data_IF_355364925938
#
_entry.id   IF_355364925938
#
_cell.length_a   1.000
_cell.length_b   1.000
_cell.length_c   1.000
_cell.angle_alpha   90.00
_cell.angle_beta   90.00
_cell.angle_gamma   90.00
#
_symmetry.space_group_name_H-M   'P 1'
#
loop_
_entity.id
_entity.type
_entity.pdbx_description
1 polymer ?
#
# COMPACT_ATOMS: atom_id res chain seq x y z
N UNK A 1 -59.83 -8.26 35.33
CA UNK A 1 -59.15 -6.75 35.43
C UNK A 1 -57.65 -7.16 35.80
N UNK A 2 -57.82 -7.73 36.89
CA UNK A 2 -55.88 -8.40 37.09
C UNK A 2 -55.35 -8.70 35.78
N UNK A 3 -56.00 -9.10 34.26
CA UNK A 3 -55.42 -9.58 33.62
C UNK A 3 -54.88 -8.41 32.24
N UNK A 4 -56.15 -6.93 32.53
CA UNK A 4 -55.75 -6.14 31.94
C UNK A 4 -54.42 -5.23 32.66
N UNK A 5 -54.55 -5.49 33.57
CA UNK A 5 -52.83 -4.79 34.30
C UNK A 5 -51.39 -5.53 33.98
N UNK A 6 -51.84 -6.45 33.51
CA UNK A 6 -50.20 -7.57 33.15
C UNK A 6 -50.21 -6.69 31.73
N UNK A 7 -51.37 -6.58 30.98
CA UNK A 7 -51.40 -5.88 29.51
C UNK A 7 -50.63 -4.31 29.35
N UNK A 8 -51.14 -3.72 30.48
CA UNK A 8 -50.64 -2.21 30.32
C UNK A 8 -49.41 -2.28 31.03
N UNK A 9 -48.61 -3.14 31.78
CA UNK A 9 -47.32 -2.82 32.15
C UNK A 9 -46.61 -2.63 31.01
N UNK A 10 -45.73 -1.26 31.27
CA UNK A 10 -44.80 -0.50 30.28
C UNK A 10 -43.60 -1.51 29.91
N UNK A 11 -43.31 -2.68 30.93
CA UNK A 11 -42.25 -3.83 30.60
C UNK A 11 -42.90 -4.60 29.15
N UNK A 12 -43.93 -4.95 29.58
CA UNK A 12 -44.59 -5.62 28.36
C UNK A 12 -44.64 -5.18 26.01
N UNK A 13 -44.33 -3.76 26.38
CA UNK A 13 -44.10 -3.15 25.23
C UNK A 13 -42.54 -3.32 24.82
N UNK A 14 -41.66 -3.12 25.65
CA UNK A 14 -40.48 -3.53 25.78
C UNK A 14 -40.03 -4.96 25.36
N UNK A 15 -40.88 -5.99 25.89
CA UNK A 15 -40.39 -7.03 25.54
C UNK A 15 -40.86 -7.54 24.54
N UNK A 16 -41.99 -6.97 23.63
CA UNK A 16 -42.72 -7.44 22.06
C UNK A 16 -41.65 -6.20 21.33
N UNK A 17 -41.06 -5.46 21.53
CA UNK A 17 -40.20 -4.72 20.35
C UNK A 17 -39.09 -5.66 20.71
N UNK A 18 -38.45 -5.90 21.64
CA UNK A 18 -37.18 -6.28 21.56
C UNK A 18 -37.31 -8.17 20.69
N UNK A 19 -38.69 -8.41 21.05
CA UNK A 19 -38.55 -10.22 20.58
C UNK A 19 -38.35 -10.81 19.31
N UNK A 20 -38.40 -9.89 18.33
CA UNK A 20 -37.69 -9.95 16.81
C UNK A 20 -36.41 -10.53 16.98
N UNK A 21 -35.76 -9.70 17.81
CA UNK A 21 -34.46 -9.92 17.80
C UNK A 21 -33.71 -10.97 18.49
N UNK A 22 -34.85 -11.29 19.58
CA UNK A 22 -34.34 -12.66 20.80
C UNK A 22 -33.90 -14.28 19.67
N UNK A 23 -35.16 -13.80 18.62
CA UNK A 23 -35.53 -15.27 17.76
C UNK A 23 -34.30 -15.24 16.72
N UNK A 24 -33.28 -14.23 16.17
CA UNK A 24 -32.46 -13.96 15.40
C UNK A 24 -30.73 -14.19 16.35
N UNK A 25 -31.10 -14.48 17.61
CA UNK A 25 -29.59 -14.27 18.56
C UNK A 25 -29.46 -15.47 19.58
N UNK A 26 -30.36 -16.55 19.65
CA UNK A 26 -30.49 -17.45 19.97
C UNK A 26 -29.60 -18.86 19.68
N UNK A 27 -29.43 -18.36 18.17
CA UNK A 27 -28.53 -19.43 17.31
C UNK A 27 -26.76 -19.09 17.53
N UNK A 28 -26.70 -17.56 18.41
CA UNK A 28 -25.38 -17.35 18.15
C UNK A 28 -24.80 -17.13 19.73
N UNK A 29 -25.70 -17.17 20.36
CA UNK A 29 -25.05 -17.43 21.95
C UNK A 29 -24.57 -18.90 22.87
N UNK A 30 -23.37 -19.04 22.25
CA UNK A 30 -22.76 -20.02 22.70
C UNK A 30 -21.91 -19.26 23.85
N UNK A 31 -22.16 -19.81 25.08
CA UNK A 31 -21.04 -19.95 26.61
C UNK A 31 -20.28 -18.77 26.99
N UNK A 32 -19.57 -17.92 25.77
CA UNK A 32 -17.77 -16.97 26.48
C UNK A 32 -18.33 -15.78 26.77
N UNK A 33 -19.38 -14.97 26.91
CA UNK A 33 -19.24 -13.92 26.77
C UNK A 33 -20.48 -13.22 27.92
N UNK A 34 -20.50 -13.68 29.33
CA UNK A 34 -20.96 -12.98 30.11
C UNK A 34 -20.62 -12.09 30.67
N UNK A 35 -21.64 -10.59 30.60
CA UNK A 35 -21.55 -9.23 30.67
C UNK A 35 -21.42 -9.69 32.56
N UNK A 36 -20.75 -9.60 33.26
CA UNK A 36 -21.41 -9.65 35.03
C UNK A 36 -22.40 -9.06 35.51
N UNK A 37 -23.36 -9.78 36.08
CA UNK A 37 -24.51 -8.92 36.61
C UNK A 37 -25.08 -8.16 37.26
N UNK A 38 -24.06 -6.63 37.22
CA UNK A 38 -24.07 -5.58 37.72
C UNK A 38 -23.29 -4.64 36.65
N UNK A 39 -23.51 -4.55 35.16
CA UNK A 39 -23.37 -4.32 34.32
C UNK A 39 -24.26 -2.51 34.68
N UNK A 40 -25.36 -2.69 35.37
CA UNK A 40 -26.45 -1.83 35.52
C UNK A 40 -26.44 -1.24 36.74
N UNK A 41 -25.37 -1.64 37.18
CA UNK A 41 -25.31 -1.54 39.10
C UNK A 41 -26.02 -2.67 39.52
N UNK A 42 -26.10 -3.46 40.76
CA UNK A 42 -27.83 -3.72 41.92
C UNK A 42 -28.62 -2.84 41.29
N UNK A 43 -29.96 -2.90 40.70
CA UNK A 43 -31.01 -2.63 40.22
C UNK A 43 -31.29 -1.89 41.42
N UNK A 44 -31.18 -0.84 42.11
CA UNK A 44 -32.04 -0.83 43.67
C UNK A 44 -32.87 -0.24 43.67
N UNK A 45 -33.94 -1.49 44.09
CA UNK A 45 -34.93 -0.96 44.78
C UNK A 45 -36.30 -0.66 43.73
N UNK A 46 -36.07 -0.14 42.14
CA UNK A 46 -37.01 -0.01 41.21
C UNK A 46 -37.58 -0.99 39.91
N UNK A 47 -38.91 -1.43 39.64
CA UNK A 47 -38.90 -1.99 38.39
C UNK A 47 -38.55 -1.79 37.47
N UNK A 48 -37.56 -2.71 37.08
CA UNK A 48 -36.97 -2.36 36.08
C UNK A 48 -36.81 -3.59 34.85
N UNK A 49 -37.57 -2.80 33.36
CA UNK A 49 -38.25 -4.11 32.38
C UNK A 49 -37.28 -4.71 31.38
N UNK A 50 -36.40 -4.29 31.81
CA UNK A 50 -34.87 -5.72 30.97
C UNK A 50 -34.55 -6.71 31.94
N UNK A 51 -34.82 -7.99 31.54
CA UNK A 51 -33.89 -9.34 31.92
C UNK A 51 -32.02 -8.56 31.77
N UNK A 52 -31.50 -9.48 32.28
CA UNK A 52 -30.31 -9.37 32.27
C UNK A 52 -29.58 -10.31 30.68
N UNK A 53 -30.06 -10.91 30.60
CA UNK A 53 -30.37 -11.92 29.23
C UNK A 53 -30.92 -11.03 28.48
N UNK A 54 -31.73 -10.01 28.45
CA UNK A 54 -32.15 -9.28 26.83
C UNK A 54 -30.69 -8.11 26.94
N UNK A 55 -30.26 -7.72 27.97
CA UNK A 55 -29.45 -6.53 28.01
C UNK A 55 -27.86 -7.41 27.59
N UNK A 56 -27.65 -8.50 27.57
CA UNK A 56 -26.66 -8.87 26.85
C UNK A 56 -27.03 -9.63 25.70
N UNK A 57 -27.76 -9.66 25.15
CA UNK A 57 -27.84 -9.83 23.60
C UNK A 57 -28.20 -8.71 23.28
N UNK A 58 -28.50 -7.73 23.32
CA UNK A 58 -28.15 -6.82 22.41
C UNK A 58 -27.29 -5.93 22.41
N UNK A 59 -26.18 -6.12 23.77
CA UNK A 59 -25.20 -5.68 23.80
C UNK A 59 -23.73 -6.47 23.01
N UNK A 60 -24.17 -7.38 23.02
CA UNK A 60 -23.05 -8.84 22.01
C UNK A 60 -24.29 -8.29 20.82
N UNK A 61 -24.86 -8.13 20.26
CA UNK A 61 -25.55 -7.70 18.90
C UNK A 61 -24.79 -6.07 18.48
N UNK A 62 -24.77 -5.62 19.52
CA UNK A 62 -24.21 -4.18 18.80
C UNK A 62 -22.37 -4.62 18.74
N UNK A 63 -21.67 -5.00 19.30
CA UNK A 63 -20.62 -5.20 19.20
C UNK A 63 -20.06 -5.96 18.06
N UNK A 64 -20.73 -7.21 17.79
CA UNK A 64 -20.86 -7.96 16.35
C UNK A 64 -20.59 -7.62 15.31
N UNK A 65 -21.91 -6.28 15.13
CA UNK A 65 -22.78 -6.00 13.93
C UNK A 65 -21.28 -4.87 13.63
N UNK A 66 -21.00 -3.93 14.92
CA UNK A 66 -19.56 -3.43 14.56
C UNK A 66 -18.16 -3.99 13.80
N UNK A 67 -18.35 -5.26 15.04
CA UNK A 67 -16.92 -5.91 14.11
C UNK A 67 -17.17 -6.55 12.85
N UNK A 68 -18.32 -6.45 12.57
CA UNK A 68 -18.49 -7.02 10.95
C UNK A 68 -18.11 -5.60 10.04
N UNK A 69 -18.61 -4.49 10.21
CA UNK A 69 -18.31 -3.42 9.49
C UNK A 69 -16.86 -2.83 9.68
N UNK A 70 -16.52 -2.95 10.59
CA UNK A 70 -14.44 -3.31 10.66
C UNK A 70 -14.15 -4.02 9.48
N UNK A 71 -14.21 -5.32 9.98
CA UNK A 71 -13.73 -6.52 9.17
C UNK A 71 -13.96 -6.47 7.44
N UNK A 72 -15.32 -5.60 7.44
CA UNK A 72 -15.88 -5.29 5.78
C UNK A 72 -15.08 -4.24 5.56
N UNK A 73 -14.56 -3.44 5.75
CA UNK A 73 -13.86 -2.10 5.44
C UNK A 73 -12.19 -2.57 5.59
N UNK A 74 -11.61 -3.84 6.37
CA UNK A 74 -10.20 -4.22 6.29
C UNK A 74 -10.30 -5.06 4.63
N UNK A 75 -11.46 -5.76 5.21
CA UNK A 75 -11.45 -6.87 3.52
C UNK A 75 -11.34 -6.43 2.26
N UNK A 76 -11.92 -4.59 2.52
CA UNK A 76 -12.34 -3.79 1.18
C UNK A 76 -10.95 -3.42 0.42
N UNK A 77 -10.58 -3.02 1.68
CA UNK A 77 -9.25 -1.88 1.68
C UNK A 77 -7.70 -3.50 1.37
N UNK A 78 -7.74 -4.51 1.62
CA UNK A 78 -6.93 -5.58 1.65
C UNK A 78 -6.77 -6.15 0.16
N UNK A 79 -7.91 -5.93 -0.27
CA UNK A 79 -8.40 -6.54 -1.89
C UNK A 79 -8.00 -5.48 -2.60
N UNK A 80 -8.32 -3.67 -2.30
CA UNK A 80 -7.48 -3.22 -2.88
C UNK A 80 -5.95 -3.07 -2.76
N UNK A 81 -5.25 -3.29 -2.03
CA UNK A 81 -3.66 -3.42 -1.73
C UNK A 81 -3.05 -4.26 -2.74
N UNK A 82 -3.85 -5.24 -2.78
CA UNK A 82 -3.46 -6.82 -3.53
C UNK A 82 -3.94 -6.84 -4.70
N UNK A 83 -4.54 -6.13 -5.35
CA UNK A 83 -4.46 -5.21 -6.99
C UNK A 83 -3.91 -4.33 -7.10
N UNK A 84 -3.51 -3.36 -6.18
CA UNK A 84 -2.49 -2.56 -6.71
C UNK A 84 -1.05 -2.90 -7.05
N UNK A 85 -0.68 -4.10 -5.59
CA UNK A 85 0.44 -4.62 -5.89
C UNK A 85 0.72 -5.34 -7.38
N UNK A 86 -0.24 -6.26 -7.44
CA UNK A 86 -0.56 -6.96 -8.59
C UNK A 86 -0.28 -6.25 -10.13
N UNK A 87 -0.80 -5.20 -10.12
CA UNK A 87 -0.54 -3.91 -11.32
C UNK A 87 0.30 -3.68 -11.42
N UNK A 88 1.36 -3.27 -10.04
CA UNK A 88 2.72 -2.77 -10.20
C UNK A 88 3.09 -4.15 -10.46
N UNK A 89 3.61 -4.81 -10.11
CA UNK A 89 4.02 -6.11 -10.76
C UNK A 89 3.76 -6.49 -12.10
N UNK A 90 2.88 -6.49 -12.65
CA UNK A 90 2.38 -6.80 -14.26
C UNK A 90 2.85 -5.50 -14.98
N UNK A 91 2.82 -4.37 -14.53
CA UNK A 91 3.63 -3.31 -15.19
C UNK A 91 4.81 -2.97 -15.13
N UNK A 92 6.00 -3.78 -14.16
CA UNK A 92 7.34 -3.91 -13.65
C UNK A 92 7.88 -4.90 -14.89
N UNK A 93 7.03 -5.78 -15.17
CA UNK A 93 7.42 -7.23 -15.51
C UNK A 93 7.33 -6.65 -17.27
N UNK A 94 6.04 -6.04 -17.99
CA UNK A 94 6.27 -5.74 -19.14
C UNK A 94 7.13 -4.98 -19.68
N UNK A 95 7.10 -3.60 -18.72
CA UNK A 95 8.09 -2.64 -18.69
C UNK A 95 9.33 -3.20 -18.89
N UNK A 96 9.73 -3.68 -18.39
CA UNK A 96 10.95 -4.11 -18.17
C UNK A 96 11.51 -5.06 -19.37
N UNK A 97 10.44 -6.21 -20.08
CA UNK A 97 10.61 -6.86 -21.14
C UNK A 97 10.61 -6.07 -22.60
N UNK A 98 10.28 -5.10 -22.51
CA UNK A 98 10.44 -3.93 -23.76
C UNK A 98 11.52 -3.54 -23.84
N UNK A 99 11.86 -2.62 -22.41
CA UNK A 99 12.84 -2.02 -22.34
C UNK A 99 14.53 -3.14 -23.16
N UNK A 100 14.40 -4.42 -22.48
CA UNK A 100 15.16 -5.45 -22.52
C UNK A 100 15.08 -5.00 -24.19
N UNK A 101 14.30 -6.13 -24.84
CA UNK A 101 13.74 -6.13 -26.31
C UNK A 101 14.58 -4.52 -27.15
N UNK A 102 14.28 -3.32 -26.73
CA UNK A 102 14.72 -2.18 -27.24
C UNK A 102 15.99 -1.73 -27.17
N UNK A 103 16.80 -2.25 -25.82
CA UNK A 103 18.11 -2.22 -25.72
C UNK A 103 18.73 -3.54 -26.25
N UNK A 104 18.68 -4.54 -26.55
CA UNK A 104 19.08 -5.26 -27.66
C UNK A 104 19.15 -5.21 -28.80
N UNK A 105 18.18 -4.82 -29.38
CA UNK A 105 18.07 -4.01 -30.66
C UNK A 105 19.24 -3.10 -30.61
N UNK A 106 18.85 -1.78 -29.87
CA UNK A 106 20.17 -0.61 -29.96
C UNK A 106 21.35 -1.09 -30.09
N UNK A 107 21.65 -2.02 -29.55
CA UNK A 107 23.38 -2.14 -28.80
C UNK A 107 23.69 -3.45 -29.63
N UNK A 108 22.68 -4.52 -30.51
CA UNK A 108 23.16 -5.00 -31.56
C UNK A 108 23.00 -4.18 -33.31
N UNK A 109 22.27 -2.86 -33.32
CA UNK A 109 22.38 -2.14 -34.27
C UNK A 109 23.85 -1.60 -34.49
N UNK A 110 24.73 -1.13 -33.12
CA UNK A 110 25.98 -0.73 -32.96
C UNK A 110 26.82 -1.81 -33.24
N UNK A 111 26.91 -2.72 -32.48
CA UNK A 111 28.20 -3.98 -32.29
C UNK A 111 28.25 -4.64 -33.48
N UNK A 112 27.24 -4.40 -33.96
CA UNK A 112 26.78 -5.89 -35.07
C UNK A 112 26.22 -7.24 -34.08
N UNK A 113 25.59 -8.25 -35.35
CA UNK A 113 24.89 -8.97 -34.15
C UNK A 113 25.85 -10.30 -33.80
N UNK A 114 27.30 -10.49 -34.18
CA UNK A 114 28.37 -11.52 -34.08
C UNK A 114 28.96 -10.89 -32.34
N UNK A 115 29.43 -9.76 -32.91
CA UNK A 115 29.93 -8.95 -31.68
C UNK A 115 29.24 -8.92 -30.06
N UNK A 116 27.60 -8.26 -30.81
CA UNK A 116 26.85 -8.06 -29.21
C UNK A 116 26.64 -9.30 -28.84
N UNK A 117 26.53 -10.35 -29.51
CA UNK A 117 26.11 -11.75 -29.38
C UNK A 117 27.24 -12.15 -28.18
N UNK A 118 28.39 -12.06 -28.47
CA UNK A 118 29.26 -12.95 -28.34
C UNK A 118 29.94 -12.05 -26.93
N UNK A 119 30.15 -10.86 -27.14
CA UNK A 119 30.56 -10.29 -25.41
C UNK A 119 29.62 -8.90 -25.10
N UNK A 120 28.10 -8.51 -25.81
CA UNK A 120 27.74 -7.86 -24.81
C UNK A 120 26.19 -8.19 -24.17
N UNK A 121 25.59 -9.32 -25.02
CA UNK A 121 24.17 -10.11 -24.77
C UNK A 121 24.30 -10.55 -23.12
N UNK A 122 25.30 -11.28 -22.50
CA UNK A 122 25.08 -11.75 -21.60
C UNK A 122 24.34 -10.97 -20.27
N UNK A 123 25.42 -10.14 -20.36
CA UNK A 123 25.27 -8.42 -19.67
C UNK A 123 24.36 -7.63 -19.36
N UNK A 124 23.79 -7.62 -20.68
CA UNK A 124 22.20 -7.04 -21.28
C UNK A 124 21.03 -8.00 -20.43
N UNK A 125 21.31 -9.02 -20.51
CA UNK A 125 20.24 -10.40 -19.82
C UNK A 125 20.30 -10.31 -18.96
N UNK A 126 21.67 -10.33 -18.14
CA UNK A 126 21.95 -10.54 -16.53
C UNK A 126 21.15 -9.51 -15.72
N UNK A 127 21.38 -7.86 -16.30
CA UNK A 127 20.88 -6.46 -15.76
C UNK A 127 19.34 -6.71 -15.93
N UNK A 128 18.98 -7.35 -16.88
CA UNK A 128 17.34 -7.32 -17.09
C UNK A 128 16.79 -8.34 -15.93
N UNK A 129 17.44 -9.38 -15.86
CA UNK A 129 17.03 -10.79 -15.25
C UNK A 129 17.01 -9.47 -13.69
N UNK A 130 18.25 -9.47 -13.36
CA UNK A 130 18.11 -8.61 -12.35
C UNK A 130 17.19 -7.65 -11.69
N UNK A 131 17.08 -7.08 -12.89
CA UNK A 131 15.96 -5.69 -12.53
C UNK A 131 14.30 -6.49 -12.71
N UNK A 132 14.21 -7.32 -13.35
CA UNK A 132 12.33 -8.19 -13.42
C UNK A 132 12.62 -8.89 -12.13
N UNK A 133 14.06 -9.53 -11.59
CA UNK A 133 13.39 -10.46 -9.95
C UNK A 133 13.18 -9.55 -9.10
N UNK A 134 12.21 -9.80 -8.29
CA UNK A 134 11.45 -8.70 -7.19
C UNK A 134 12.59 -9.05 -5.77
N UNK A 135 13.34 -10.63 -5.59
CA UNK A 135 14.50 -10.59 -4.72
C UNK A 135 15.60 -9.91 -4.79
N UNK A 136 15.75 -9.10 -5.83
CA UNK A 136 17.31 -8.48 -6.34
C UNK A 136 17.45 -7.37 -5.30
N UNK A 137 18.63 -7.01 -5.29
CA UNK A 137 19.09 -5.80 -3.98
C UNK A 137 19.79 -5.24 -4.70
N UNK A 138 19.77 -3.99 -3.84
CA UNK A 138 20.60 -2.79 -5.20
C UNK A 138 21.88 -2.70 -5.59
N UNK A 139 22.54 -3.29 -4.82
CA UNK A 139 23.32 -3.90 -5.22
C UNK A 139 24.07 -4.88 -6.17
N UNK A 140 22.63 -5.77 -6.14
CA UNK A 140 22.83 -7.04 -7.40
C UNK A 140 22.44 -5.70 -9.23
N UNK A 141 21.51 -4.59 -8.66
CA UNK A 141 21.45 -3.66 -9.92
C UNK A 141 22.51 -3.36 -10.12
N UNK A 142 23.07 -2.61 -9.19
CA UNK A 142 24.70 -1.77 -9.27
C UNK A 142 25.76 -2.72 -10.07
N UNK A 143 25.78 -4.11 -9.28
CA UNK A 143 27.29 -5.32 -9.79
C UNK A 143 26.36 -5.06 -11.65
N UNK A 144 25.02 -5.59 -11.79
CA UNK A 144 25.02 -5.96 -13.09
C UNK A 144 25.01 -4.96 -14.10
N UNK A 145 24.88 -3.56 -13.95
CA UNK A 145 25.02 -2.24 -14.56
C UNK A 145 26.49 -2.07 -14.92
N UNK A 146 27.04 -2.03 -13.63
CA UNK A 146 28.66 -1.87 -13.87
C UNK A 146 29.25 -3.00 -14.70
N UNK A 147 28.88 -4.70 -14.72
CA UNK A 147 29.40 -5.19 -15.21
C UNK A 147 28.79 -5.58 -17.11
N UNK A 148 27.75 -4.56 -17.15
CA UNK A 148 27.19 -4.17 -18.82
C UNK A 148 27.96 -3.13 -18.75
N UNK A 149 28.78 -2.19 -18.07
CA UNK A 149 29.45 -1.25 -18.79
C UNK A 149 30.96 -1.66 -19.10
N UNK A 150 31.57 -2.58 -17.97
CA UNK A 150 32.73 -3.35 -18.24
C UNK A 150 32.85 -3.56 -19.82
N UNK A 151 31.50 -4.98 -20.26
CA UNK A 151 31.56 -5.41 -21.46
C UNK A 151 31.43 -4.13 -22.44
N UNK A 152 30.69 -3.46 -22.89
CA UNK A 152 30.57 -2.18 -23.62
C UNK A 152 31.69 -1.50 -23.61
N UNK A 153 32.56 -0.76 -22.42
CA UNK A 153 34.47 -0.52 -22.41
C UNK A 153 35.06 -1.91 -23.25
N UNK A 154 35.20 -2.79 -22.86
CA UNK A 154 35.98 -4.08 -23.73
C UNK A 154 35.54 -4.19 -25.10
N UNK A 155 34.04 -4.39 -25.45
CA UNK A 155 33.88 -4.77 -26.67
C UNK A 155 34.23 -3.28 -27.92
N UNK A 156 33.59 -2.31 -27.45
CA UNK A 156 34.12 -1.04 -27.82
C UNK A 156 35.73 -1.26 -27.86
N UNK A 157 36.74 -1.54 -27.14
CA UNK A 157 38.21 -1.25 -27.26
C UNK A 157 38.49 -2.31 -28.27
N UNK A 158 38.26 -3.88 -28.18
CA UNK A 158 38.64 -4.97 -29.16
C UNK A 158 37.71 -4.23 -30.64
N UNK A 159 37.14 -4.19 -30.82
CA UNK A 159 36.50 -3.31 -31.94
C UNK A 159 37.51 -1.90 -32.69
N UNK A 160 37.95 -1.47 -31.83
CA UNK A 160 38.37 0.03 -32.40
C UNK A 160 40.53 -0.17 -32.51
N UNK A 161 40.75 -0.90 -31.18
CA UNK A 161 42.34 -1.46 -30.55
C UNK A 161 42.74 -2.43 -31.57
N UNK A 162 41.60 -3.27 -31.82
CA UNK A 162 42.37 -4.89 -32.02
C UNK A 162 42.10 -5.34 -33.12
N UNK A 163 43.13 -5.68 -33.93
CA UNK A 163 43.04 -5.74 -35.37
C UNK A 163 42.49 -7.45 -35.83
N UNK A 164 42.80 -8.39 -34.77
CA UNK A 164 42.18 -9.91 -34.44
C UNK A 164 40.99 -9.41 -33.31
N UNK A 165 39.23 -9.28 -33.19
CA UNK A 165 38.69 -9.37 -32.91
C UNK A 165 38.24 -10.85 -32.09
N UNK A 166 38.66 -11.95 -32.08
CA UNK A 166 38.70 -13.21 -31.68
C UNK A 166 40.02 -13.32 -30.22
N UNK A 167 40.67 -12.11 -30.72
CA UNK A 167 41.69 -11.95 -29.01
C UNK A 167 41.22 -11.96 -28.31
N UNK A 168 41.56 -13.34 -26.98
CA UNK A 168 41.48 -12.42 -25.65
C UNK A 168 42.11 -11.72 -25.25
N UNK A 169 42.10 -10.93 -24.48
CA UNK A 169 42.74 -9.93 -23.80
C UNK A 169 42.85 -10.91 -22.47
N UNK A 170 44.07 -10.07 -22.14
CA UNK A 170 44.45 -10.31 -20.71
C UNK A 170 43.59 -9.89 -19.74
N UNK A 171 43.65 -10.64 -18.10
CA UNK A 171 42.32 -10.28 -17.51
C UNK A 171 43.37 -8.82 -16.73
N UNK A 172 44.74 -8.50 -16.36
CA UNK A 172 45.73 -7.64 -16.07
C UNK A 172 45.28 -6.52 -17.33
N UNK A 173 44.94 -6.85 -18.16
CA UNK A 173 44.61 -5.21 -19.30
C UNK A 173 43.44 -5.14 -19.26
N UNK A 174 42.55 -6.21 -19.40
CA UNK A 174 40.68 -6.21 -19.05
C UNK A 174 40.60 -5.19 -17.80
N UNK A 175 41.24 -5.52 -16.22
CA UNK A 175 41.11 -4.43 -14.94
C UNK A 175 41.95 -3.51 -15.51
N UNK A 176 43.39 -2.51 -15.97
CA UNK A 176 43.41 -1.99 -16.43
C UNK A 176 42.52 -0.60 -17.26
N UNK A 177 41.78 -1.60 -18.25
CA UNK A 177 41.04 -0.82 -19.36
C UNK A 177 39.80 -0.44 -18.36
N UNK A 178 38.97 -1.29 -17.72
CA UNK A 178 37.96 -1.04 -17.39
C UNK A 178 38.25 -0.07 -16.09
N UNK A 179 39.03 0.17 -15.51
CA UNK A 179 39.25 1.53 -13.73
C UNK A 179 39.50 2.33 -14.80
N UNK A 180 40.21 2.50 -16.21
CA UNK A 180 41.27 3.44 -17.00
C UNK A 180 39.65 4.42 -17.66
N UNK A 181 39.06 3.46 -17.83
CA UNK A 181 37.81 3.74 -18.59
C UNK A 181 36.51 5.10 -17.54
N UNK A 182 36.27 4.28 -15.96
CA UNK A 182 35.82 4.64 -15.32
C UNK A 182 36.29 6.34 -14.73
N UNK A 183 37.22 5.99 -14.59
CA UNK A 183 38.35 7.07 -14.33
C UNK A 183 38.03 8.51 -15.52
N UNK A 184 38.34 8.46 -16.57
CA UNK A 184 38.11 9.27 -17.42
C UNK A 184 36.56 9.65 -18.27
N UNK A 185 35.60 8.75 -17.56
CA UNK A 185 34.35 8.64 -18.23
C UNK A 185 34.30 8.54 -19.13
N UNK A 186 35.05 7.48 -19.66
CA UNK A 186 34.92 7.06 -21.45
C UNK A 186 33.21 6.65 -21.93
N UNK A 187 32.41 6.44 -21.05
CA UNK A 187 31.14 6.21 -21.20
C UNK A 187 30.56 7.23 -20.66
N UNK A 188 30.01 8.47 -21.57
CA UNK A 188 29.45 9.25 -20.96
C UNK A 188 28.05 9.17 -20.17
N UNK A 189 27.80 9.54 -18.96
CA UNK A 189 26.88 9.47 -18.21
C UNK A 189 26.32 8.17 -17.41
N UNK A 190 27.33 7.52 -17.51
CA UNK A 190 27.34 5.66 -16.77
C UNK A 190 26.84 5.81 -15.60
N UNK A 191 27.52 6.86 -14.54
CA UNK A 191 26.92 7.41 -13.33
C UNK A 191 26.33 7.89 -13.11
N UNK A 192 25.33 8.69 -13.62
CA UNK A 192 23.88 9.27 -14.04
C UNK A 192 23.10 7.70 -14.08
N UNK A 193 23.03 6.94 -15.01
CA UNK A 193 22.30 5.35 -15.55
C UNK A 193 22.73 4.88 -14.53
N UNK A 194 23.89 4.57 -13.49
CA UNK A 194 23.77 3.68 -12.42
C UNK A 194 22.81 4.40 -11.27
N UNK A 195 22.91 5.61 -10.93
CA UNK A 195 22.25 6.12 -10.15
C UNK A 195 20.86 6.09 -10.61
N UNK A 196 19.88 6.53 -11.34
CA UNK A 196 18.78 6.03 -12.12
C UNK A 196 18.60 4.71 -11.90
N UNK A 197 18.89 3.60 -12.63
CA UNK A 197 19.04 1.90 -11.94
C UNK A 197 19.12 2.03 -11.13
N UNK A 198 20.12 2.30 -10.15
CA UNK A 198 19.76 1.78 -8.33
C UNK A 198 18.83 2.57 -7.63
N UNK A 199 18.32 3.66 -8.37
CA UNK A 199 17.06 4.79 -6.88
C UNK A 199 15.81 4.02 -7.18
N UNK A 200 15.44 3.40 -9.10
CA UNK A 200 14.56 2.56 -9.49
C UNK A 200 14.25 1.69 -8.72
N UNK A 201 15.50 0.64 -8.66
CA UNK A 201 15.13 -0.17 -7.82
C UNK A 201 14.74 -0.29 -6.24
N UNK A 202 15.82 0.98 -5.39
CA UNK A 202 15.42 1.11 -4.16
C UNK A 202 13.71 1.19 -3.74
N UNK A 203 13.42 2.14 -4.81
CA UNK A 203 11.49 2.52 -5.08
C UNK A 203 10.95 1.69 -4.98
N UNK A 204 11.29 0.76 -5.86
CA UNK A 204 9.93 -0.16 -5.72
C UNK A 204 10.31 -1.46 -4.63
N UNK A 205 11.15 -1.88 -4.38
CA UNK A 205 11.55 -2.13 -3.09
C UNK A 205 10.98 -1.95 -1.96
N UNK A 206 11.33 -0.22 -1.45
CA UNK A 206 10.67 0.12 -0.59
C UNK A 206 9.06 0.07 -0.49
N UNK A 207 8.55 -0.04 -1.86
CA UNK A 207 6.96 0.01 -2.30
C UNK A 207 6.35 -1.26 -1.76
N UNK A 208 7.26 -2.46 -2.05
CA UNK A 208 6.88 -3.96 -1.51
C UNK A 208 7.22 -4.23 -0.33
N UNK A 209 8.03 -3.39 0.10
CA UNK A 209 8.02 -3.15 1.66
C UNK A 209 7.34 -2.82 2.20
N UNK A 210 6.61 -1.95 2.08
CA UNK A 210 5.47 -0.88 2.30
C UNK A 210 4.44 -2.24 2.46
N UNK A 211 4.12 -2.26 1.05
CA UNK A 211 2.64 -3.35 1.35
C UNK A 211 3.06 -4.33 2.38
N UNK A 212 3.83 -5.24 2.33
CA UNK A 212 4.04 -5.85 3.08
C UNK A 212 3.85 -5.53 4.48
N UNK A 213 4.53 -4.75 5.21
CA UNK A 213 4.03 -3.67 6.53
C UNK A 213 2.53 -3.34 6.70
N UNK A 214 1.91 -2.88 5.80
CA UNK A 214 0.58 -2.05 5.56
C UNK A 214 -0.11 -3.90 6.04
N UNK A 215 0.12 -4.68 5.04
CA UNK A 215 -0.88 -5.83 5.12
C UNK A 215 -0.33 -6.50 6.61
N UNK A 216 0.37 -6.33 7.40
CA UNK A 216 1.00 -7.13 8.47
C UNK A 216 0.31 -6.43 10.01
N UNK A 217 0.45 -4.98 9.74
CA UNK A 217 -0.26 -3.97 10.62
C UNK A 217 -1.82 -4.19 10.65
N UNK A 218 -2.68 -4.83 9.39
CA UNK A 218 -3.68 -5.16 9.13
C UNK A 218 -4.16 -6.12 10.18
N UNK A 219 -3.44 -7.34 9.91
CA UNK A 219 -3.34 -8.73 9.96
C UNK A 219 -3.52 -8.75 12.07
N UNK A 220 -2.53 -7.86 12.13
CA UNK A 220 -1.75 -7.61 13.54
C UNK A 220 -3.30 -7.04 14.37
N UNK A 221 -4.29 -5.58 13.97
CA UNK A 221 -5.30 -5.15 14.81
C UNK A 221 -6.20 -5.87 14.29
N UNK A 222 -6.43 -6.43 13.13
CA UNK A 222 -7.82 -7.63 13.55
C UNK A 222 -7.72 -8.53 13.73
N UNK A 223 -6.94 -9.50 14.46
CA UNK A 223 -6.87 -10.54 15.35
C UNK A 223 -6.90 -10.22 16.75
N UNK A 224 -6.88 -9.04 17.04
CA UNK A 224 -7.49 -8.41 18.44
C UNK A 224 -8.98 -8.36 18.61
N UNK A 225 -9.12 -9.57 19.71
CA UNK A 225 -10.77 -9.34 20.26
C UNK A 225 -11.31 -7.91 21.10
N UNK A 226 -11.62 -6.74 20.08
CA UNK A 226 -11.42 -5.58 20.19
C UNK A 226 -13.04 -5.09 20.30
N UNK A 227 -14.23 -5.16 19.46
CA UNK A 227 -15.24 -4.80 19.81
C UNK A 227 -16.06 -5.74 20.51
N UNK A 228 -15.99 -6.79 20.68
CA UNK A 228 -16.32 -7.77 21.27
C UNK A 228 -15.95 -7.83 22.54
N UNK A 229 -15.16 -7.17 23.16
CA UNK A 229 -14.51 -7.84 24.17
C UNK A 229 -15.58 -6.88 25.46
N UNK A 230 -15.13 -7.78 26.93
CA UNK A 230 -16.41 -7.62 28.01
C UNK A 230 -16.12 -6.03 28.33
N UNK A 231 -15.28 -5.12 28.03
CA UNK A 231 -15.51 -3.91 28.46
C UNK A 231 -15.66 -3.13 27.59
N UNK A 232 -15.97 -3.47 26.28
CA UNK A 232 -17.01 -2.64 25.10
C UNK A 232 -18.43 -2.62 25.24
N UNK A 233 -18.62 -4.12 25.44
CA UNK A 233 -19.93 -4.39 25.48
C UNK A 233 -20.53 -4.07 27.01
N UNK A 234 -19.70 -4.43 28.22
CA UNK A 234 -20.26 -3.80 29.19
C UNK A 234 -20.28 -2.39 29.53
N UNK A 235 -19.37 -1.11 28.49
CA UNK A 235 -19.52 -0.23 28.61
C UNK A 235 -21.04 0.32 27.67
N UNK A 236 -21.48 -0.17 26.34
CA UNK A 236 -22.22 -0.17 25.78
C UNK A 236 -23.60 -0.38 26.33
N UNK A 237 -23.35 -1.88 27.17
CA UNK A 237 -24.65 -1.80 28.48
C UNK A 237 -25.34 -1.04 29.32
N UNK A 238 -23.93 -0.60 29.73
CA UNK A 238 -24.31 0.24 30.68
C UNK A 238 -24.01 1.48 30.56
N UNK A 239 -23.97 2.89 29.29
CA UNK A 239 -24.13 3.86 29.78
C UNK A 239 -25.66 3.62 28.06
N UNK A 240 -26.09 2.68 27.49
CA UNK A 240 -26.91 2.52 26.56
C UNK A 240 -28.51 2.18 26.95
N UNK A 241 -28.03 1.03 27.30
CA UNK A 241 -28.77 -0.17 27.71
C UNK A 241 -29.48 0.20 28.89
N UNK A 242 -28.75 0.13 29.97
CA UNK A 242 -29.23 0.37 31.49
C UNK A 242 -30.38 1.18 31.78
N UNK A 243 -29.50 2.95 30.84
CA UNK A 243 -31.07 3.97 31.42
C UNK A 243 -32.42 3.33 31.04
N UNK A 244 -32.61 2.62 29.79
CA UNK A 244 -33.59 2.58 28.91
C UNK A 244 -34.49 1.62 29.84
N UNK A 245 -33.75 0.74 30.43
CA UNK A 245 -34.33 -0.87 31.22
C UNK A 245 -34.75 0.05 33.07
N UNK A 246 -34.16 1.08 33.72
CA UNK A 246 -34.77 1.38 35.40
C UNK A 246 -35.51 2.33 35.35
N UNK A 247 -35.74 3.17 33.94
CA UNK A 247 -36.31 4.74 33.92
C UNK A 247 -38.29 4.36 33.47
N UNK A 248 -38.83 3.58 34.12
CA UNK A 248 -40.22 3.44 34.11
C UNK A 248 -40.91 4.86 33.43
N UNK A 249 -41.03 5.43 34.14
CA UNK A 249 -41.49 6.90 34.14
C UNK A 249 -41.06 8.11 33.00
N UNK A 250 -40.21 8.34 32.52
CA UNK A 250 -39.17 8.74 31.30
C UNK A 250 -39.79 7.79 30.53
N UNK A 251 -39.61 6.64 30.30
CA UNK A 251 -40.36 5.83 29.84
C UNK A 251 -42.00 5.53 28.86
N UNK A 252 -43.02 5.59 29.67
CA UNK A 252 -43.93 6.09 29.44
C UNK A 252 -44.68 7.71 28.51
N UNK A 253 -43.39 8.47 28.81
CA UNK A 253 -43.25 9.55 27.77
C UNK A 253 -42.91 9.28 26.30
N UNK A 254 -42.30 8.31 26.29
CA UNK A 254 -41.45 7.75 25.21
C UNK A 254 -42.58 6.76 24.25
N UNK A 255 -43.44 5.46 25.33
CA UNK A 255 -43.84 5.08 24.47
C UNK A 255 -45.61 5.85 24.06
N UNK A 256 -45.50 6.84 23.92
CA UNK A 256 -46.85 7.83 23.62
C UNK A 256 -46.71 8.28 22.32
N UNK A 257 -45.67 8.19 21.90
CA UNK A 257 -45.08 8.79 20.63
C UNK A 257 -44.58 7.65 19.62
N UNK A 258 -45.24 7.48 18.84
CA UNK A 258 -44.70 6.23 17.40
C UNK A 258 -43.65 6.17 16.67
N UNK A 259 -42.69 7.54 17.37
CA UNK A 259 -41.40 7.46 17.29
C UNK A 259 -40.27 7.03 18.37
N UNK A 260 -40.27 5.60 18.18
CA UNK A 260 -38.88 4.82 19.28
C UNK A 260 -37.83 5.94 19.59
N UNK A 261 -37.43 6.34 20.31
CA UNK A 261 -35.73 6.51 20.67
C UNK A 261 -34.56 6.04 21.69
N UNK A 262 -33.82 4.90 20.48
CA UNK A 262 -32.66 5.14 21.26
C UNK A 262 -32.14 5.63 21.09
N UNK A 263 -30.88 6.34 21.78
CA UNK A 263 -29.55 7.15 22.26
C UNK A 263 -29.78 8.34 21.57
N UNK A 264 -29.38 9.44 21.79
CA UNK A 264 -29.02 10.82 21.33
C UNK A 264 -27.70 10.10 20.50
N UNK A 265 -27.53 10.60 19.17
CA UNK A 265 -26.48 10.41 18.01
C UNK A 265 -24.85 10.69 18.88
N UNK A 266 -25.04 12.19 19.72
CA UNK A 266 -23.83 12.58 20.28
C UNK A 266 -23.04 10.90 21.38
N UNK A 267 -23.96 10.77 22.32
CA UNK A 267 -24.11 9.42 23.06
C UNK A 267 -23.82 8.33 22.58
N UNK A 268 -24.08 7.67 21.40
CA UNK A 268 -23.89 6.90 20.37
C UNK A 268 -22.27 6.84 19.96
N UNK A 269 -22.02 7.68 19.15
CA UNK A 269 -20.86 8.25 19.09
C UNK A 269 -19.50 8.20 20.27
N UNK A 270 -20.17 8.63 21.44
CA UNK A 270 -19.29 8.77 22.34
C UNK A 270 -18.85 7.14 22.88
N UNK A 271 -20.11 6.55 23.37
CA UNK A 271 -19.70 4.78 23.67
C UNK A 271 -18.64 4.37 22.18
N UNK A 272 -19.12 4.56 21.00
CA UNK A 272 -18.29 3.84 19.89
C UNK A 272 -17.12 3.94 19.89
N UNK A 273 -16.75 5.52 20.36
CA UNK A 273 -14.93 6.18 20.00
C UNK A 273 -14.38 5.66 21.20
N UNK A 274 -15.17 5.22 22.21
CA UNK A 274 -14.45 4.87 23.15
C UNK A 274 -14.33 3.68 23.00
N UNK A 275 -14.87 2.49 22.45
CA UNK A 275 -15.16 1.14 22.26
C UNK A 275 -13.71 1.49 21.24
N UNK A 276 -13.61 2.12 20.53
CA UNK A 276 -12.76 2.06 19.86
C UNK A 276 -10.73 2.17 20.61
N UNK A 277 -10.67 2.74 21.35
CA UNK A 277 -10.01 3.22 22.24
C UNK A 277 -9.25 2.41 23.27
N UNK A 278 -10.30 1.88 24.11
CA UNK A 278 -10.27 1.12 25.15
C UNK A 278 -9.53 -0.41 25.16
N UNK A 279 -9.52 -1.34 23.80
CA UNK A 279 -9.24 -2.26 23.30
C UNK A 279 -7.52 -2.33 23.45
N UNK A 280 -7.40 -4.25 23.59
CA UNK A 280 -5.59 -4.45 23.42
C UNK A 280 -5.32 -3.79 22.15
N UNK A 281 -5.49 -3.45 21.32
CA UNK A 281 -4.98 -2.54 20.27
C UNK A 281 -6.54 -1.38 19.59
N UNK A 282 -5.92 0.18 19.96
CA UNK A 282 -6.70 1.35 19.24
C UNK A 282 -6.72 0.93 18.27
N UNK A 283 -8.21 1.20 17.72
CA UNK A 283 -8.65 1.47 15.96
C UNK A 283 -8.26 2.99 15.91
N UNK A 284 -8.41 4.00 17.02
CA UNK A 284 -8.05 5.44 16.41
C UNK A 284 -6.45 5.39 16.76
N UNK A 285 -5.50 4.65 17.34
CA UNK A 285 -3.73 4.78 17.12
C UNK A 285 -3.76 4.21 15.77
N UNK A 286 -4.14 3.40 15.35
CA UNK A 286 -3.98 2.19 14.16
C UNK A 286 -4.27 3.02 13.19
N UNK A 287 -5.59 3.74 12.97
CA UNK A 287 -6.10 4.26 11.97
C UNK A 287 -4.86 5.70 11.91
N UNK A 288 -4.55 6.63 12.61
CA UNK A 288 -3.15 7.36 13.32
C UNK A 288 -2.08 7.35 12.26
N UNK A 289 -1.52 5.88 12.96
CA UNK A 289 -0.39 5.51 12.37
C UNK A 289 0.00 4.82 11.19
N UNK A 290 -1.52 4.74 11.06
CA UNK A 290 -1.95 3.69 9.28
C UNK A 290 -1.99 4.82 8.43
N UNK A 291 -2.58 6.29 8.71
CA UNK A 291 -2.22 7.16 7.68
C UNK A 291 -0.97 7.82 7.44
N UNK A 292 -0.03 7.60 8.28
CA UNK A 292 1.43 7.65 7.83
C UNK A 292 1.62 7.04 6.33
N UNK A 293 1.44 5.91 6.23
CA UNK A 293 1.58 5.18 5.09
C UNK A 293 0.92 5.81 3.71
N UNK A 294 0.18 6.77 3.86
CA UNK A 294 -0.30 7.89 2.82
C UNK A 294 0.68 8.48 2.44
N UNK A 295 1.49 9.24 3.50
CA UNK A 295 2.15 10.34 3.63
C UNK A 295 3.48 9.47 2.75
N UNK A 296 3.76 8.23 2.98
CA UNK A 296 5.25 7.80 2.43
C UNK A 296 4.81 7.68 0.84
N UNK A 297 3.77 7.03 0.66
CA UNK A 297 2.88 6.39 -0.79
C UNK A 297 2.94 8.27 -1.90
N UNK A 298 2.94 9.40 -0.88
CA UNK A 298 2.95 10.75 -1.62
C UNK A 298 4.41 10.85 -1.88
N UNK A 299 5.67 10.50 -0.93
CA UNK A 299 6.53 11.30 -0.72
C UNK A 299 7.15 10.02 -1.97
N UNK A 300 6.95 9.24 -2.18
CA UNK A 300 7.42 8.34 -3.14
C UNK A 300 6.79 8.47 -4.80
N UNK A 301 5.75 8.66 -4.47
CA UNK A 301 5.01 9.24 -5.75
C UNK A 301 5.92 10.69 -6.31
N UNK A 302 6.53 11.56 -4.99
CA UNK A 302 7.07 12.83 -5.45
C UNK A 302 8.44 12.63 -5.75
N UNK A 303 8.84 11.30 -4.99
CA UNK A 303 10.44 11.27 -5.93
C UNK A 303 10.68 10.52 -7.43
N UNK A 304 9.41 9.79 -7.43
CA UNK A 304 9.46 9.25 -8.46
C UNK A 304 9.42 10.40 -10.28
N UNK A 305 8.46 11.61 -9.53
CA UNK A 305 8.35 12.80 -10.44
C UNK A 305 9.90 13.38 -10.47
N UNK A 306 10.32 13.73 -9.10
CA UNK A 306 11.62 14.61 -9.24
C UNK A 306 12.50 14.07 -10.17
N UNK A 307 12.66 12.54 -9.57
CA UNK A 307 13.72 12.03 -10.38
C UNK A 307 13.62 12.11 -11.99
N UNK A 308 12.29 11.99 -12.18
CA UNK A 308 11.63 11.98 -13.25
C UNK A 308 11.64 10.38 -13.82
N UNK A 309 12.28 9.72 -13.27
CA UNK A 309 12.66 8.33 -12.97
C UNK A 309 12.09 7.72 -14.09
N UNK A 310 10.20 7.58 -14.62
CA UNK A 310 9.75 6.21 -15.32
C UNK A 310 9.97 7.36 -16.83
N UNK A 311 10.14 8.41 -16.75
CA UNK A 311 10.61 9.24 -18.39
C UNK A 311 12.23 8.47 -18.97
N UNK A 312 13.13 9.05 -17.46
CA UNK A 312 14.42 8.47 -17.83
C UNK A 312 14.67 6.82 -18.18
N UNK A 313 13.83 5.89 -17.15
CA UNK A 313 13.92 4.67 -17.43
C UNK A 313 13.84 4.15 -18.65
N UNK A 314 12.69 5.23 -19.44
CA UNK A 314 11.65 4.92 -20.40
C UNK A 314 12.72 4.79 -21.72
N UNK A 315 13.73 5.88 -21.92
CA UNK A 315 14.66 6.21 -22.55
C UNK A 315 16.05 5.24 -22.35
N UNK A 316 16.18 4.39 -21.58
CA UNK A 316 17.13 3.57 -21.20
C UNK A 316 17.72 3.26 -22.12
N UNK A 317 17.74 2.54 -23.71
CA UNK A 317 18.00 2.51 -24.44
C UNK A 317 18.39 3.61 -25.52
N UNK A 318 18.06 4.53 -25.56
CA UNK A 318 18.45 5.51 -26.20
C UNK A 318 19.62 6.13 -25.28
N UNK A 319 19.61 6.26 -23.53
CA UNK A 319 20.89 6.81 -23.35
C UNK A 319 22.28 5.69 -23.38
N UNK A 320 22.28 4.46 -23.30
CA UNK A 320 22.76 3.65 -23.46
C UNK A 320 23.45 3.76 -25.04
N UNK A 321 22.23 4.23 -26.25
CA UNK A 321 22.76 4.47 -27.70
C UNK A 321 23.98 5.02 -27.72
N UNK A 322 23.47 6.45 -26.96
CA UNK A 322 24.07 7.46 -27.56
C UNK A 322 25.32 7.83 -26.30
N UNK A 323 25.63 6.96 -25.34
CA UNK A 323 26.75 6.41 -24.40
C UNK A 323 27.91 5.74 -25.88
N UNK A 324 27.10 5.01 -26.12
CA UNK A 324 27.83 3.86 -27.22
C UNK A 324 28.49 4.83 -27.90
N UNK A 325 27.70 5.51 -28.91
CA UNK A 325 27.84 6.27 -30.07
C UNK A 325 28.96 7.43 -29.65
N UNK A 326 28.94 8.42 -28.16
CA UNK A 326 29.88 9.09 -28.30
C UNK A 326 31.19 8.54 -28.02
N UNK A 327 31.13 7.31 -27.22
CA UNK A 327 32.42 6.70 -27.23
C UNK A 327 33.23 6.10 -28.30
N UNK A 328 32.29 5.07 -29.43
CA UNK A 328 32.71 5.35 -30.58
C UNK A 328 33.53 6.16 -31.69
N UNK A 329 32.65 7.16 -31.20
CA UNK A 329 33.34 8.91 -31.67
C UNK A 329 34.24 9.50 -31.35
N UNK A 330 34.81 8.92 -30.03
CA UNK A 330 35.84 9.60 -29.72
C UNK A 330 37.22 9.03 -29.49
N UNK A 331 37.87 9.61 -30.55
CA UNK A 331 39.38 8.70 -30.37
C UNK A 331 40.08 9.40 -29.22
N UNK A 332 40.16 10.20 -29.08
CA UNK A 332 40.93 10.66 -27.53
C UNK A 332 40.67 9.58 -26.45
N UNK A 333 39.18 8.61 -26.45
CA UNK A 333 39.47 7.66 -25.46
C UNK A 333 39.97 6.74 -25.16
N UNK A 334 40.28 6.45 -26.83
CA UNK A 334 41.00 5.41 -26.90
C UNK A 334 42.64 5.43 -27.13
N UNK A 335 43.27 6.82 -27.09
CA UNK A 335 44.50 7.04 -27.08
C UNK A 335 44.75 7.36 -25.45
N UNK A 336 43.94 7.32 -24.42
CA UNK A 336 44.11 7.51 -22.96
C UNK A 336 43.99 6.42 -22.68
N UNK A 337 42.97 5.50 -23.32
CA UNK A 337 43.21 4.16 -22.63
C UNK A 337 44.18 3.00 -23.01
N UNK A 338 44.69 3.09 -24.38
CA UNK A 338 46.05 2.73 -24.68
C UNK A 338 47.44 3.41 -23.81
N UNK A 339 47.98 4.61 -23.22
CA UNK A 339 48.72 5.11 -22.81
C UNK A 339 49.07 4.82 -21.72
N UNK A 340 47.58 4.93 -21.06
CA UNK A 340 47.24 4.24 -19.66
C UNK A 340 47.67 2.31 -19.50
N UNK A 341 47.50 2.20 -20.54
CA UNK A 341 47.48 0.34 -20.52
C UNK A 341 48.04 -0.35 -21.90
N UNK A 342 49.40 -0.18 -21.30
CA UNK A 342 49.87 -0.44 -22.86
C UNK A 342 49.81 -1.90 -23.65
N UNK A 343 49.14 -2.02 -24.41
CA UNK A 343 49.11 -3.22 -25.53
C UNK A 343 49.91 -3.43 -26.34
N UNK A 344 51.04 -4.77 -26.76
CA UNK A 344 51.38 -4.53 -27.63
C UNK A 344 50.84 -4.38 -29.40
N UNK A 345 49.69 -5.28 -29.19
CA UNK A 345 49.11 -5.48 -30.12
C UNK A 345 47.86 -4.78 -30.70
N UNK A 346 47.31 -3.49 -29.93
CA UNK A 346 46.72 -1.94 -30.16
C UNK A 346 47.28 -1.41 -31.06
N UNK A 347 46.35 -1.48 -32.12
CA UNK A 347 46.56 -0.58 -33.20
C UNK A 347 45.05 0.74 -33.23
N UNK A 348 45.31 1.64 -33.49
CA UNK A 348 44.20 2.75 -33.45
C UNK A 348 43.63 2.10 -34.86
N UNK A 349 42.39 1.53 -35.22
CA UNK A 349 41.82 1.36 -36.57
C UNK A 349 40.45 3.01 -36.66
N UNK A 350 40.48 3.44 -37.78
CA UNK A 350 39.95 4.76 -38.23
C UNK A 350 38.06 4.32 -38.17
N UNK A 351 37.40 4.75 -37.48
CA UNK A 351 35.94 4.18 -37.60
C UNK A 351 35.75 4.54 -39.48
N UNK A 352 35.65 3.39 -40.52
CA UNK A 352 34.51 3.80 -41.10
C UNK A 352 32.92 3.51 -40.76
N UNK A 353 32.78 3.88 -39.49
CA UNK A 353 30.63 3.45 -39.50
C UNK A 353 30.08 4.55 -39.76
N UNK A 354 29.34 4.48 -41.32
CA UNK A 354 27.94 5.28 -41.14
C UNK A 354 27.61 4.98 -40.33
N UNK A 355 26.85 6.57 -39.70
CA UNK A 355 26.05 7.07 -38.14
C UNK A 355 24.79 5.82 -38.53
N UNK A 356 24.72 4.64 -37.66
CA UNK A 356 23.53 3.75 -37.59
C UNK A 356 22.09 5.26 -37.37
N UNK A 357 20.81 4.68 -38.23
CA UNK A 357 20.03 5.84 -37.67
C UNK A 357 19.49 5.91 -36.55
N UNK A 358 19.65 7.24 -36.30
CA UNK A 358 18.38 7.64 -35.00
C UNK A 358 17.46 6.75 -34.66
N UNK A 359 17.58 6.02 -33.33
CA UNK A 359 16.06 5.40 -32.63
C UNK A 359 15.41 6.57 -32.39
N UNK A 360 14.19 5.95 -32.87
CA UNK A 360 12.63 7.16 -32.50
C UNK A 360 12.30 6.90 -31.58
N UNK A 361 12.27 7.52 -30.37
CA UNK A 361 11.67 7.66 -29.08
C UNK A 361 9.86 7.18 -29.41
N UNK A 362 9.71 5.60 -29.21
CA UNK A 362 8.64 5.52 -28.70
C UNK A 362 7.52 6.04 -27.39
N UNK A 363 7.46 7.38 -27.71
CA UNK A 363 6.67 8.14 -26.92
C UNK A 363 5.45 8.04 -26.42
N UNK A 364 4.74 7.27 -26.97
CA UNK A 364 3.08 6.92 -26.84
C UNK A 364 3.28 5.51 -25.53
N UNK A 365 4.29 4.44 -25.35
CA UNK A 365 4.22 3.49 -24.79
C UNK A 365 4.70 4.19 -23.58
N UNK A 366 5.66 5.17 -23.73
CA UNK A 366 5.92 6.33 -22.30
C UNK A 366 5.11 6.66 -21.34
N UNK A 367 4.25 7.38 -22.29
CA UNK A 367 3.15 8.00 -21.85
C UNK A 367 2.03 7.28 -21.06
N UNK A 368 1.88 5.86 -21.51
CA UNK A 368 0.79 4.82 -20.89
C UNK A 368 1.52 4.49 -19.99
N UNK A 369 3.08 4.28 -19.55
CA UNK A 369 3.48 3.85 -18.40
C UNK A 369 3.48 4.69 -17.63
N UNK A 370 3.53 5.66 -17.65
CA UNK A 370 4.14 6.58 -16.59
C UNK A 370 2.83 6.81 -15.78
N UNK A 371 1.67 6.92 -16.50
CA UNK A 371 -0.01 7.47 -16.46
C UNK A 371 -0.15 6.23 -15.85
N UNK A 372 0.31 5.29 -15.65
CA UNK A 372 -0.12 3.71 -15.12
C UNK A 372 0.43 3.87 -13.79
N UNK A 373 1.87 3.68 -13.51
CA UNK A 373 2.74 3.85 -12.19
C UNK A 373 1.89 4.97 -10.88
N UNK A 374 1.83 5.85 -11.96
CA UNK A 374 1.21 6.92 -10.93
C UNK A 374 -0.04 7.39 -10.39
N UNK A 375 -1.44 6.25 -11.34
CA UNK A 375 -2.48 6.07 -11.18
C UNK A 375 -2.59 4.86 -10.17
N UNK A 376 -1.63 3.81 -10.09
CA UNK A 376 -1.60 2.93 -9.00
C UNK A 376 -1.39 3.30 -7.58
N UNK A 377 -0.65 4.13 -7.43
CA UNK A 377 0.37 5.08 -6.35
C UNK A 377 -1.07 5.64 -5.59
N UNK A 378 -1.40 6.86 -6.56
CA UNK A 378 -2.87 7.60 -5.86
C UNK A 378 -3.88 7.00 -5.55
N UNK A 379 -4.43 5.80 -6.07
CA UNK A 379 -5.15 4.56 -6.24
C UNK A 379 -4.58 3.97 -4.85
N UNK A 380 -3.94 3.75 -4.36
CA UNK A 380 -3.24 3.40 -2.93
C UNK A 380 -3.32 4.36 -1.76
N UNK A 381 -2.72 5.68 -2.16
CA UNK A 381 -2.86 6.61 -1.12
C UNK A 381 -4.18 6.99 -0.98
N UNK A 382 -4.97 6.78 -1.95
CA UNK A 382 -6.55 7.32 -1.99
C UNK A 382 -7.41 6.14 -0.73
N UNK A 383 -7.17 4.61 -0.94
CA UNK A 383 -7.14 3.97 -0.18
C UNK A 383 -7.33 3.67 0.79
N UNK A 384 -6.16 3.83 0.79
CA UNK A 384 -5.80 4.46 2.76
C UNK A 384 -6.39 5.53 3.21
N UNK A 385 -6.34 6.37 2.95
CA UNK A 385 -6.99 7.73 3.63
C UNK A 385 -8.77 7.29 3.35
N UNK A 386 -9.10 6.63 2.64
CA UNK A 386 -10.42 6.08 2.52
C UNK A 386 -10.55 5.21 3.86
N UNK A 387 -10.08 4.36 4.35
CA UNK A 387 -9.71 3.31 5.12
C UNK A 387 -9.76 4.40 6.51
N UNK A 388 -8.94 5.21 7.04
CA UNK A 388 -8.78 5.82 7.89
C UNK A 388 -10.19 6.94 7.66
N UNK A 389 -10.47 7.44 7.06
CA UNK A 389 -11.84 8.07 7.13
C UNK A 389 -12.93 7.00 7.69
N UNK A 390 -13.08 6.00 6.86
CA UNK A 390 -13.96 4.82 7.32
C UNK A 390 -14.16 4.49 8.71
N UNK A 391 -13.04 4.42 9.48
CA UNK A 391 -12.14 3.37 10.72
C UNK A 391 -12.58 5.01 12.11
N UNK A 392 -12.60 6.36 11.28
CA UNK A 392 -12.41 8.04 12.33
C UNK A 392 -13.69 8.33 12.26
N UNK A 393 -14.47 8.03 11.03
CA UNK A 393 -15.95 8.47 11.01
C UNK A 393 -17.33 7.77 10.42
N UNK A 394 -16.96 7.52 9.55
CA UNK A 394 -17.83 6.47 8.51
C UNK A 394 -18.63 5.45 9.37
N UNK A 395 -17.97 4.30 9.92
CA UNK A 395 -18.37 3.45 10.88
C UNK A 395 -19.05 3.59 11.74
N UNK A 396 -18.60 4.86 12.73
CA UNK A 396 -19.24 5.62 13.69
C UNK A 396 -21.05 5.92 13.32
N UNK A 397 -20.68 6.96 11.78
CA UNK A 397 -21.72 7.43 11.40
C UNK A 397 -22.99 6.17 10.95
N UNK A 398 -22.29 5.00 10.18
CA UNK A 398 -23.23 4.51 9.87
C UNK A 398 -24.07 3.25 11.31
N UNK A 399 -23.17 3.24 12.16
CA UNK A 399 -23.70 2.42 13.25
C UNK A 399 -24.66 3.27 14.08
N UNK A 400 -24.37 5.17 14.16
CA UNK A 400 -25.32 5.70 14.72
C UNK A 400 -26.52 6.28 14.20
N UNK A 401 -26.67 5.88 13.06
CA UNK A 401 -27.51 6.37 11.84
C UNK A 401 -28.33 5.31 11.89
N UNK A 402 -28.20 4.09 12.51
CA UNK A 402 -29.25 3.27 12.07
C UNK A 402 -30.00 3.10 13.29
N UNK A 403 -31.38 3.43 13.26
CA UNK A 403 -32.77 3.43 14.26
C UNK A 403 -32.24 2.38 15.08
N UNK A 404 -31.57 1.22 14.55
CA UNK A 404 -32.09 -0.11 15.96
C UNK A 404 -30.79 0.52 17.01
N UNK A 405 -29.86 1.22 16.96
CA UNK A 405 -29.05 1.70 17.98
C UNK A 405 -28.52 3.01 18.32
N UNK A 406 -29.56 4.26 17.63
CA UNK A 406 -29.45 5.44 18.04
C UNK A 406 -30.51 6.50 16.77
N UNK A 407 -30.79 7.55 17.25
CA UNK A 407 -32.10 8.73 16.86
C UNK A 407 -31.68 10.15 16.43
N UNK A 408 -32.02 10.42 15.49
CA UNK A 408 -32.15 11.98 15.31
C UNK A 408 -33.23 12.55 16.04
N UNK A 409 -33.58 12.86 17.11
CA UNK A 409 -34.77 13.70 17.80
C UNK A 409 -34.55 15.42 18.21
N UNK A 410 -35.16 16.01 18.62
CA UNK A 410 -35.67 17.30 18.59
C UNK A 410 -34.73 17.32 19.91
N UNK A 411 -34.90 16.56 20.68
CA UNK A 411 -34.88 16.40 22.10
C UNK A 411 -33.46 16.24 22.72
N UNK A 412 -32.63 15.15 21.16
CA UNK A 412 -31.37 14.88 21.44
C UNK A 412 -30.79 15.90 20.37
N UNK A 413 -30.95 17.11 19.57
CA UNK A 413 -30.72 18.64 19.65
C UNK A 413 -30.63 19.62 20.77
N UNK A 414 -30.92 19.53 21.97
CA UNK A 414 -30.75 20.38 23.15
C UNK A 414 -29.60 19.44 24.05
N UNK A 415 -29.66 18.04 23.62
CA UNK A 415 -28.73 17.25 25.19
C UNK A 415 -27.50 17.79 24.11
N UNK A 416 -27.55 17.74 22.69
CA UNK A 416 -25.86 18.02 21.66
C UNK A 416 -25.36 19.28 21.68
N UNK A 417 -26.49 20.24 22.27
CA UNK A 417 -25.85 21.39 22.28
C UNK A 417 -25.52 21.88 23.69
N UNK A 418 -26.04 20.91 25.00
CA UNK A 418 -25.49 21.10 26.10
C UNK A 418 -24.44 20.61 26.48
N UNK A 419 -23.75 19.40 25.47
CA UNK A 419 -22.25 18.56 25.65
C UNK A 419 -21.52 19.20 24.78
N UNK A 420 -22.00 19.97 23.81
CA UNK A 420 -20.98 21.20 22.85
C UNK A 420 -20.47 22.61 23.86
N UNK A 421 -20.96 22.42 24.68
CA UNK A 421 -20.63 24.00 25.42
C UNK A 421 -19.50 23.32 26.94
#
# INVERSE_FOLDING_TARGET
YRENLALRHPCNSINKRLQPYITWTEKLASSQYKVQKDACGQLSSGPACCTHEIINTYALSYGTELQKLIDAEFDRFTRSLFLSKEQIDIWSKEYITELRRLTISSLETLFGTKEYRSNVHQSVISLFNTLSNNQSSVDDVSKATIDLFNQLIISLYRQFMVDNKELVLDAKLTKCLVNKAFEIDALSSQRELLYILTSGSSLLQLFRTMIVYIHADIQRITSLPTMTSNSCIQRYARETLCPLCVNTSRFNQIINDDNNEPLCEGDCRYVTKTCFNQTNGSYIEFATMFKNYSLIVRDIEQTIVDLKLVERLSKLHIYLYDMVVKAINSRQIYIQLQKACPDPNAKLFSPLLSLPPTISERRELVYQWNRSLHFVLKQLQSSIDTLYIHLTEKIITDICSNSNYAVKSNRCTQIDKQNAK
#
